data_IF_552460624355
#
_entry.id   IF_552460624355
#
_cell.length_a   1.000
_cell.length_b   1.000
_cell.length_c   1.000
_cell.angle_alpha   90.00
_cell.angle_beta   90.00
_cell.angle_gamma   90.00
#
_symmetry.space_group_name_H-M   'P 1'
#
loop_
_entity.id
_entity.type
_entity.pdbx_description
1 polymer ?
#
# COMPACT_ATOMS: atom_id res chain seq x y z
N UNK A 1 4.74 27.33 -6.74
CA UNK A 1 5.11 26.09 -5.72
C UNK A 1 4.92 24.75 -6.28
N UNK A 2 5.82 23.83 -6.47
CA UNK A 2 5.57 22.83 -6.77
C UNK A 2 6.30 22.11 -5.54
N UNK A 3 5.13 21.42 -5.10
CA UNK A 3 5.61 20.51 -4.09
C UNK A 3 5.40 18.80 -4.80
N UNK A 4 6.99 18.72 -4.34
CA UNK A 4 6.86 17.82 -4.23
C UNK A 4 6.06 16.22 -3.76
N UNK A 5 5.19 15.83 -5.10
CA UNK A 5 4.20 15.31 -3.82
C UNK A 5 4.55 13.90 -3.08
N UNK A 6 4.80 14.09 -1.72
CA UNK A 6 4.86 13.29 -0.88
C UNK A 6 4.17 11.66 -1.11
N UNK A 7 5.06 10.92 -1.83
CA UNK A 7 4.51 9.81 -2.10
C UNK A 7 4.44 8.89 -0.66
N UNK A 8 3.32 8.69 -0.11
CA UNK A 8 3.58 7.91 0.98
C UNK A 8 3.17 6.20 0.73
N UNK A 9 4.05 5.03 1.44
CA UNK A 9 4.18 4.12 1.63
C UNK A 9 2.87 3.79 2.29
N UNK A 10 2.16 2.55 1.25
CA UNK A 10 1.17 1.81 2.10
C UNK A 10 1.09 0.89 1.96
N UNK A 11 0.59 0.15 2.91
CA UNK A 11 0.13 -1.88 3.20
C UNK A 11 -1.38 -2.06 2.54
N UNK A 12 -1.88 -2.93 2.07
CA UNK A 12 -2.63 -3.23 1.73
C UNK A 12 -2.92 -4.18 2.79
N UNK A 13 -3.96 -4.15 3.85
CA UNK A 13 -3.99 -4.91 4.82
C UNK A 13 -5.37 -6.04 4.98
N UNK A 14 -6.16 -5.56 4.02
CA UNK A 14 -7.28 -5.99 3.42
C UNK A 14 -7.66 -6.21 2.44
N UNK A 15 -8.33 -6.69 1.71
CA UNK A 15 -9.02 -6.58 0.28
C UNK A 15 -10.28 -7.31 0.86
N UNK A 16 -11.50 -6.60 0.20
CA UNK A 16 -13.19 -6.40 0.57
C UNK A 16 -13.98 -6.73 -0.93
N UNK A 17 -15.04 -7.25 -0.68
CA UNK A 17 -15.93 -7.40 -1.83
C UNK A 17 -16.49 -6.06 -2.03
N UNK A 18 -16.48 -5.17 -2.63
CA UNK A 18 -17.51 -4.27 -3.04
C UNK A 18 -18.61 -4.52 -3.68
N UNK A 19 -19.84 -3.27 -3.32
CA UNK A 19 -21.14 -3.53 -3.73
C UNK A 19 -21.37 -3.93 -5.03
N UNK A 20 -20.74 -3.36 -6.12
CA UNK A 20 -20.71 -3.87 -7.49
C UNK A 20 -20.85 -5.52 -8.23
N UNK A 21 -21.40 -5.95 -7.20
CA UNK A 21 -21.19 -7.86 -7.52
C UNK A 21 -20.28 -8.51 -8.22
N UNK A 22 -20.46 -9.94 -7.56
CA UNK A 22 -19.78 -10.81 -7.26
C UNK A 22 -18.48 -11.11 -8.31
N UNK A 23 -18.48 -10.40 -9.73
CA UNK A 23 -17.14 -10.34 -10.51
C UNK A 23 -16.38 -9.20 -10.30
N UNK A 24 -16.94 -7.89 -9.52
CA UNK A 24 -15.78 -7.18 -9.67
C UNK A 24 -14.83 -7.62 -8.74
N UNK A 25 -13.63 -6.45 -9.36
CA UNK A 25 -12.42 -6.74 -8.83
C UNK A 25 -12.65 -6.03 -6.91
N UNK A 26 -11.91 -6.54 -6.07
CA UNK A 26 -11.96 -6.55 -4.65
C UNK A 26 -11.67 -5.07 -4.46
N UNK A 27 -11.87 -4.19 -3.26
CA UNK A 27 -11.82 -3.06 -2.96
C UNK A 27 -10.23 -3.37 -1.98
N UNK A 28 -9.49 -2.60 -1.23
CA UNK A 28 -8.36 -2.28 -0.53
C UNK A 28 -8.60 -1.69 0.55
N UNK A 29 -8.05 -1.88 1.48
CA UNK A 29 -8.10 -1.18 2.70
C UNK A 29 -6.68 -0.76 3.11
N UNK A 30 -5.58 -0.06 3.35
CA UNK A 30 -4.35 0.53 3.48
C UNK A 30 -3.87 1.15 4.42
N UNK A 31 -3.00 0.78 5.01
CA UNK A 31 -2.29 1.36 6.48
C UNK A 31 -1.16 2.20 6.01
N UNK A 32 -1.14 3.39 6.33
CA UNK A 32 0.55 3.36 5.73
C UNK A 32 1.24 3.61 6.49
N UNK A 33 2.76 3.89 6.42
CA UNK A 33 3.97 3.86 7.08
C UNK A 33 4.24 4.63 8.08
N UNK A 34 3.64 5.42 8.58
CA UNK A 34 3.15 6.54 9.71
C UNK A 34 2.48 6.13 10.53
N UNK A 35 1.77 4.87 10.08
CA UNK A 35 0.72 4.29 10.86
C UNK A 35 -0.58 4.31 10.46
N UNK A 36 -0.94 5.81 9.49
CA UNK A 36 -2.27 6.23 9.24
C UNK A 36 -2.73 5.33 8.49
N UNK A 37 -3.95 4.42 9.21
CA UNK A 37 -5.29 4.01 8.34
C UNK A 37 -6.22 5.00 7.71
N UNK A 38 -6.10 4.60 6.13
CA UNK A 38 -6.63 5.39 4.64
C UNK A 38 -7.90 4.90 4.77
N UNK A 39 -8.36 3.77 5.55
CA UNK A 39 -9.68 2.98 5.17
C UNK A 39 -9.51 2.50 3.76
N UNK A 40 -10.70 2.36 3.19
CA UNK A 40 -11.49 1.32 1.89
C UNK A 40 -11.04 2.12 0.64
N UNK A 41 -10.55 1.82 -0.55
CA UNK A 41 -10.46 2.23 -1.97
C UNK A 41 -11.52 1.03 -2.59
N UNK A 42 -12.13 1.62 -3.61
CA UNK A 42 -12.91 0.82 -4.54
C UNK A 42 -11.62 0.49 -5.36
N UNK A 43 -11.66 -0.82 -6.16
CA UNK A 43 -10.96 -0.84 -7.59
C UNK A 43 -10.36 0.55 -8.53
N UNK A 44 -11.61 0.91 -8.62
CA UNK A 44 -11.04 2.35 -9.59
C UNK A 44 -10.51 3.18 -8.91
N UNK A 45 -10.94 3.91 -7.98
CA UNK A 45 -9.71 4.64 -6.77
C UNK A 45 -8.96 4.10 -6.89
N UNK A 46 -8.18 2.68 -6.70
CA UNK A 46 -7.07 2.17 -6.56
C UNK A 46 -6.14 2.22 -7.94
N UNK A 47 -6.43 2.52 -8.66
CA UNK A 47 -6.26 2.84 -10.14
C UNK A 47 -6.19 3.87 -10.53
N UNK A 48 -6.73 4.43 -9.73
CA UNK A 48 -6.69 5.76 -10.10
C UNK A 48 -5.72 6.94 -9.26
N UNK A 49 -5.11 6.15 -7.85
CA UNK A 49 -4.48 7.10 -6.69
C UNK A 49 -3.52 6.09 -6.32
N UNK A 50 -3.17 5.07 -6.63
CA UNK A 50 -2.37 4.01 -6.22
C UNK A 50 -1.61 3.47 -7.35
N UNK A 51 -0.24 3.20 -6.82
CA UNK A 51 1.06 2.72 -7.38
C UNK A 51 0.87 1.28 -6.94
N UNK A 52 0.96 0.13 -7.47
CA UNK A 52 1.37 -1.51 -7.16
C UNK A 52 2.89 -1.77 -6.89
N UNK A 53 3.58 -1.59 -5.79
CA UNK A 53 5.10 -2.01 -5.97
C UNK A 53 5.16 -3.27 -5.56
N UNK A 54 4.30 -3.86 -5.52
CA UNK A 54 4.33 -6.20 -5.36
C UNK A 54 4.03 -6.31 -3.88
N UNK A 55 4.18 -7.42 -3.69
CA UNK A 55 4.28 -8.08 -2.69
C UNK A 55 5.07 -7.91 -1.59
N UNK A 56 4.89 -7.93 -0.29
CA UNK A 56 5.67 -7.55 0.43
C UNK A 56 6.18 -8.73 1.31
N UNK A 57 5.55 -10.05 1.09
CA UNK A 57 5.51 -11.11 1.76
C UNK A 57 4.91 -11.40 3.17
N UNK A 58 4.26 -10.17 3.76
CA UNK A 58 3.60 -10.21 4.82
C UNK A 58 1.88 -10.85 4.64
N UNK A 59 1.91 -12.35 5.27
CA UNK A 59 1.23 -12.37 6.12
C UNK A 59 0.14 -12.00 7.41
N UNK A 60 -1.32 -11.82 6.85
CA UNK A 60 -1.67 -10.65 7.97
C UNK A 60 -2.93 -11.26 8.22
N UNK A 61 -3.63 -11.11 9.03
CA UNK A 61 -5.54 -11.31 9.34
C UNK A 61 -5.73 -10.11 9.97
N UNK A 62 -6.56 -9.59 9.44
CA UNK A 62 -7.28 -8.17 9.64
C UNK A 62 -8.35 -8.80 10.39
N UNK A 63 -9.20 -8.39 11.62
CA UNK A 63 -9.68 -8.13 12.48
C UNK A 63 -10.58 -7.44 13.00
N UNK A 64 -9.67 -6.31 13.57
CA UNK A 64 -10.32 -4.89 13.60
C UNK A 64 -9.38 -4.03 13.70
N UNK A 65 -10.19 -2.43 13.66
CA UNK A 65 -9.02 -1.28 13.78
C UNK A 65 -8.02 -1.37 15.15
N UNK A 66 -8.97 -1.90 15.97
CA UNK A 66 -8.13 -1.36 17.20
C UNK A 66 -6.93 -2.65 17.41
N UNK A 67 -7.09 -3.99 17.16
CA UNK A 67 -5.77 -4.88 16.77
C UNK A 67 -5.19 -4.38 15.68
N UNK A 68 -5.62 -3.62 14.52
CA UNK A 68 -4.41 -3.15 13.64
C UNK A 68 -3.43 -2.25 14.09
N UNK A 69 -4.41 -1.02 14.83
CA UNK A 69 -3.54 -0.08 15.46
C UNK A 69 -2.34 -0.49 16.47
N UNK A 70 -2.50 -1.70 17.17
CA UNK A 70 -1.99 -2.41 18.12
C UNK A 70 -0.72 -3.03 17.78
N UNK A 71 -0.89 -3.91 16.72
CA UNK A 71 -0.27 -4.50 15.83
C UNK A 71 0.96 -3.57 15.03
N UNK A 72 0.71 -2.61 14.88
CA UNK A 72 1.45 -1.31 14.47
C UNK A 72 2.17 -0.88 15.32
N UNK A 73 2.00 -0.18 16.48
CA UNK A 73 2.69 -0.02 17.47
C UNK A 73 3.93 -1.03 18.11
N UNK A 74 2.98 -2.21 17.77
CA UNK A 74 4.47 -3.62 18.24
C UNK A 74 5.03 -3.49 17.06
N UNK A 75 5.24 -3.10 15.90
CA UNK A 75 6.17 -2.99 14.68
C UNK A 75 5.99 -3.97 14.05
N UNK A 76 4.68 -4.96 13.69
CA UNK A 76 4.91 -5.93 13.11
C UNK A 76 5.00 -5.91 11.59
N UNK A 77 4.48 -4.39 11.36
CA UNK A 77 4.51 -4.55 9.69
C UNK A 77 5.86 -3.44 9.32
N UNK A 78 7.24 -3.58 10.23
CA UNK A 78 8.28 -2.98 10.14
C UNK A 78 8.95 -3.75 9.07
N UNK A 79 9.08 -5.24 9.09
CA UNK A 79 9.60 -5.69 7.63
C UNK A 79 9.04 -5.58 6.66
N UNK A 80 7.51 -5.56 6.23
CA UNK A 80 6.55 -5.17 5.22
C UNK A 80 6.95 -3.73 5.00
N UNK A 81 6.91 -2.73 5.50
CA UNK A 81 7.49 -1.48 4.98
C UNK A 81 8.89 -1.04 4.44
N UNK A 82 9.56 -2.26 4.91
CA UNK A 82 10.69 -1.99 4.70
C UNK A 82 11.05 -2.78 3.24
N UNK A 83 10.56 -3.52 3.22
CA UNK A 83 10.35 -4.71 1.78
C UNK A 83 9.83 -3.35 1.04
N UNK A 84 8.47 -3.17 0.83
CA UNK A 84 8.03 -1.67 0.19
C UNK A 84 8.86 -0.74 -0.21
N UNK A 85 9.63 -0.22 0.59
CA UNK A 85 10.42 0.63 0.45
C UNK A 85 11.49 0.25 -0.75
N UNK A 86 12.44 -1.22 -0.64
CA UNK A 86 12.87 -1.58 -1.55
C UNK A 86 12.45 -1.65 -3.16
N UNK A 87 11.19 -2.01 -2.74
CA UNK A 87 10.74 -2.53 -4.34
C UNK A 87 10.34 -0.98 -4.45
N UNK A 88 9.86 -0.03 -3.99
CA UNK A 88 9.84 1.52 -5.05
C UNK A 88 11.35 2.16 -5.55
N UNK A 89 12.17 1.58 -4.30
CA UNK A 89 13.52 2.25 -5.00
C UNK A 89 13.71 1.47 -5.76
N UNK A 90 13.57 0.08 -6.21
CA UNK A 90 14.10 -0.76 -7.88
C UNK A 90 13.24 -0.49 -8.60
N UNK A 91 11.93 0.10 -8.47
CA UNK A 91 11.35 0.11 -9.87
C UNK A 91 11.64 1.71 -10.07
N UNK A 92 12.06 2.53 -9.38
CA UNK A 92 12.28 4.06 -9.64
C UNK A 92 13.79 3.97 -10.46
N UNK A 93 14.79 3.24 -9.73
CA UNK A 93 15.72 3.12 -10.69
C UNK A 93 15.64 2.10 -12.17
N UNK A 94 14.85 1.33 -12.12
CA UNK A 94 14.35 0.56 -13.52
C UNK A 94 13.70 1.50 -14.19
N UNK A 95 13.20 2.38 -13.83
CA UNK A 95 11.60 3.27 -14.50
C UNK A 95 13.42 4.49 -15.04
N UNK A 96 14.45 4.66 -14.46
CA UNK A 96 14.99 6.23 -14.88
C UNK A 96 15.91 5.32 -16.57
N UNK A 97 15.54 5.99 -17.38
CA UNK A 97 16.34 5.50 -18.59
C UNK A 97 17.65 5.94 -18.70
N UNK A 98 18.49 5.17 -18.86
CA UNK A 98 20.24 5.42 -19.15
C UNK A 98 20.16 6.88 -19.74
N UNK A 99 20.96 7.70 -18.85
CA UNK A 99 21.41 9.08 -19.41
C UNK A 99 22.78 8.66 -19.70
N UNK A 100 22.66 8.89 -21.27
CA UNK A 100 24.45 8.57 -21.66
C UNK A 100 23.55 8.00 -22.97
N UNK A 101 24.45 7.72 -24.54
CA UNK A 101 25.09 8.73 -24.86
C UNK A 101 24.76 9.30 -25.75
#
# INVERSE_FOLDING_TARGET
MFYAREQALGLIYETYTFVDGPSARPGVSLLLSDGRDLGGFSAQEADRFLQPLGATGLTYQFVSVGQLAADYRRGLFGEAFHCAQVLHIAQTLASTPARGE
#
